data_IF_626675176955
#
_entry.id   IF_626675176955
#
_cell.length_a   1.000
_cell.length_b   1.000
_cell.length_c   1.000
_cell.angle_alpha   90.00
_cell.angle_beta   90.00
_cell.angle_gamma   90.00
#
_symmetry.space_group_name_H-M   'P 1'
#
loop_
_entity.id
_entity.type
_entity.pdbx_description
1 polymer ?
#
# COMPACT_ATOMS: atom_id res chain seq x y z
N UNK A 1 -8.70 -21.46 -31.51
CA UNK A 1 -8.81 -20.74 -29.99
C UNK A 1 -8.80 -22.06 -28.83
N UNK A 2 -9.32 -23.19 -28.78
CA UNK A 2 -9.68 -23.99 -27.19
C UNK A 2 -8.63 -25.19 -27.31
N UNK A 3 -8.53 -25.84 -28.42
CA UNK A 3 -7.46 -26.54 -28.40
C UNK A 3 -5.64 -26.48 -28.44
N UNK A 4 -5.79 -25.30 -29.16
CA UNK A 4 -4.10 -24.56 -28.82
C UNK A 4 -3.70 -24.40 -27.42
N UNK A 5 -4.92 -23.88 -27.05
CA UNK A 5 -4.58 -23.33 -25.49
C UNK A 5 -4.48 -24.45 -24.24
N UNK A 6 -4.99 -25.33 -24.70
CA UNK A 6 -4.49 -26.56 -23.91
C UNK A 6 -3.38 -27.41 -24.21
N UNK A 7 -3.39 -27.40 -25.52
CA UNK A 7 -1.60 -28.33 -25.76
C UNK A 7 -0.76 -27.34 -25.01
N UNK A 8 -0.73 -26.02 -25.10
CA UNK A 8 0.10 -25.17 -24.72
C UNK A 8 0.35 -24.79 -23.26
N UNK A 9 -0.80 -25.49 -22.51
CA UNK A 9 -0.79 -25.37 -21.36
C UNK A 9 -0.08 -26.63 -20.38
N UNK A 10 -0.07 -27.52 -20.64
CA UNK A 10 1.06 -28.91 -20.84
C UNK A 10 2.69 -28.64 -21.05
N UNK A 11 2.77 -28.31 -22.05
CA UNK A 11 3.93 -27.18 -22.66
C UNK A 11 4.93 -26.70 -21.31
N UNK A 12 4.26 -25.78 -21.30
CA UNK A 12 4.31 -24.27 -20.10
C UNK A 12 4.23 -24.26 -18.67
N UNK A 13 3.68 -25.90 -18.54
CA UNK A 13 3.79 -26.44 -16.73
C UNK A 13 5.20 -27.11 -16.80
N UNK A 14 5.99 -27.26 -17.87
CA UNK A 14 7.80 -27.97 -17.31
C UNK A 14 8.58 -26.71 -17.91
N UNK A 15 7.82 -25.58 -18.42
CA UNK A 15 9.59 -24.45 -18.79
C UNK A 15 9.21 -23.08 -18.84
N UNK A 16 9.16 -22.41 -17.38
CA UNK A 16 8.55 -21.11 -17.75
C UNK A 16 9.15 -20.27 -18.39
N UNK A 17 10.64 -20.02 -19.07
CA UNK A 17 11.07 -19.47 -19.82
C UNK A 17 10.64 -19.26 -21.52
N UNK A 18 9.96 -20.64 -22.14
CA UNK A 18 9.82 -20.86 -22.79
C UNK A 18 8.12 -20.29 -22.88
N UNK A 19 7.30 -20.02 -21.95
CA UNK A 19 6.00 -19.17 -21.47
C UNK A 19 6.43 -18.31 -21.67
N UNK A 20 7.28 -17.57 -20.79
CA UNK A 20 7.35 -15.95 -20.56
C UNK A 20 7.75 -15.56 -22.19
N UNK A 21 8.94 -16.20 -22.45
CA UNK A 21 8.79 -16.26 -24.49
C UNK A 21 7.95 -15.82 -25.32
N UNK A 22 6.82 -16.98 -25.17
CA UNK A 22 5.33 -17.44 -26.13
C UNK A 22 4.47 -15.88 -25.90
N UNK A 23 4.86 -15.54 -24.66
CA UNK A 23 3.66 -14.73 -24.07
C UNK A 23 4.30 -12.83 -24.54
N UNK A 24 6.08 -13.32 -24.41
CA UNK A 24 6.31 -11.94 -24.87
C UNK A 24 6.09 -11.54 -26.52
N UNK A 25 6.32 -12.84 -27.78
CA UNK A 25 5.92 -12.84 -28.57
C UNK A 25 4.54 -12.32 -29.30
N UNK A 26 3.22 -13.06 -28.27
CA UNK A 26 1.74 -12.65 -28.38
C UNK A 26 1.76 -11.32 -28.87
N UNK A 27 2.73 -10.66 -27.01
CA UNK A 27 2.41 -9.52 -26.85
C UNK A 27 2.49 -8.17 -27.89
N UNK A 28 4.03 -8.95 -29.31
CA UNK A 28 4.35 -7.72 -30.22
C UNK A 28 3.38 -7.92 -31.25
N UNK A 29 2.70 -9.25 -31.33
CA UNK A 29 2.05 -9.15 -32.77
C UNK A 29 0.21 -9.01 -32.45
N UNK A 30 -0.49 -8.42 -31.37
CA UNK A 30 -1.66 -8.11 -30.99
C UNK A 30 -1.11 -6.19 -30.62
N UNK A 31 -1.93 -5.95 -32.03
CA UNK A 31 -1.77 -4.55 -31.70
C UNK A 31 -3.18 -4.19 -30.35
N UNK A 32 -4.15 -4.57 -29.90
CA UNK A 32 -4.99 -4.45 -29.09
C UNK A 32 -4.01 -4.45 -27.60
N UNK A 33 -3.54 -5.58 -27.20
CA UNK A 33 -2.52 -5.97 -26.30
C UNK A 33 -2.31 -4.43 -25.20
N UNK A 34 -2.56 -4.70 -24.25
CA UNK A 34 -2.68 -3.25 -22.87
C UNK A 34 -1.10 -3.16 -22.78
N UNK A 35 -0.22 -4.40 -23.24
CA UNK A 35 1.38 -3.81 -22.86
C UNK A 35 2.56 -4.76 -23.89
N UNK A 36 3.37 -4.38 -24.66
CA UNK A 36 4.46 -5.43 -25.28
C UNK A 36 5.37 -5.26 -23.95
N UNK A 37 5.86 -6.92 -24.45
CA UNK A 37 6.99 -7.08 -23.39
C UNK A 37 8.58 -7.17 -24.66
N UNK A 38 9.39 -6.03 -24.42
CA UNK A 38 10.53 -6.19 -25.23
C UNK A 38 11.54 -6.59 -24.39
N UNK A 39 12.12 -8.10 -24.73
CA UNK A 39 12.82 -8.89 -23.62
C UNK A 39 14.18 -8.51 -23.93
N UNK A 40 14.62 -7.87 -25.24
CA UNK A 40 15.66 -7.29 -25.85
C UNK A 40 16.37 -6.38 -25.18
N UNK A 41 15.77 -4.92 -24.82
CA UNK A 41 15.78 -3.85 -23.95
C UNK A 41 15.25 -4.01 -22.54
N UNK A 42 14.60 -5.00 -22.18
CA UNK A 42 14.03 -5.33 -20.68
C UNK A 42 13.17 -4.41 -20.24
N UNK A 43 12.22 -4.02 -21.09
CA UNK A 43 11.56 -3.01 -21.14
C UNK A 43 9.91 -3.51 -21.26
N UNK A 44 8.62 -2.79 -20.86
CA UNK A 44 7.45 -2.89 -21.06
C UNK A 44 6.90 -1.30 -21.59
N UNK A 45 6.40 -1.92 -22.94
CA UNK A 45 5.72 -0.92 -23.43
C UNK A 45 4.27 -0.65 -23.56
N UNK A 46 3.84 0.33 -22.67
CA UNK A 46 1.92 0.00 -22.87
C UNK A 46 1.52 0.80 -24.15
N UNK A 47 0.52 0.34 -24.55
CA UNK A 47 -0.34 0.55 -25.55
C UNK A 47 -0.36 2.07 -25.75
N UNK A 48 -0.26 2.53 -26.95
CA UNK A 48 -0.95 4.30 -26.10
C UNK A 48 -2.46 4.61 -25.72
N UNK A 49 -3.45 3.56 -26.54
CA UNK A 49 -4.56 3.90 -26.58
C UNK A 49 -4.97 3.31 -25.39
N UNK A 50 -4.83 2.12 -24.36
CA UNK A 50 -4.64 1.76 -23.02
C UNK A 50 -4.01 2.82 -22.29
N UNK A 51 -3.02 3.56 -22.35
CA UNK A 51 -2.22 4.57 -21.75
C UNK A 51 -3.63 5.33 -21.46
N UNK A 52 -3.74 6.16 -22.16
CA UNK A 52 -4.39 7.01 -22.65
C UNK A 52 -6.09 6.67 -21.08
N UNK A 53 -6.86 5.72 -22.22
CA UNK A 53 -7.87 5.62 -21.22
C UNK A 53 -7.53 4.81 -20.16
N UNK A 54 -6.35 4.17 -19.42
CA UNK A 54 -5.88 4.45 -17.77
C UNK A 54 -5.74 5.56 -16.97
N UNK A 55 -5.14 6.45 -17.86
CA UNK A 55 -4.89 7.57 -17.33
C UNK A 55 -6.55 8.54 -17.18
N UNK A 56 -7.05 8.54 -18.31
CA UNK A 56 -8.54 9.33 -18.17
C UNK A 56 -9.79 8.40 -17.12
N UNK A 57 -9.40 7.19 -17.07
CA UNK A 57 -10.19 6.39 -16.08
C UNK A 57 -9.87 6.29 -14.94
N UNK A 58 -8.35 6.99 -14.69
CA UNK A 58 -7.87 6.84 -13.22
C UNK A 58 -8.75 6.86 -11.67
N UNK A 59 -9.16 8.03 -11.72
CA UNK A 59 -9.86 7.91 -10.38
C UNK A 59 -10.96 6.18 -10.51
N UNK A 60 -11.31 5.92 -11.42
CA UNK A 60 -12.38 4.49 -11.31
C UNK A 60 -11.27 3.76 -10.79
N UNK A 61 -10.04 3.09 -11.29
CA UNK A 61 -9.24 2.20 -11.01
C UNK A 61 -8.74 2.33 -9.77
N UNK A 62 -8.04 3.78 -9.26
CA UNK A 62 -7.87 3.87 -7.94
C UNK A 62 -8.76 3.54 -6.80
N UNK A 63 -10.18 4.05 -7.21
CA UNK A 63 -11.27 3.69 -6.27
C UNK A 63 -11.49 2.32 -6.02
N UNK A 64 -11.44 1.73 -7.51
CA UNK A 64 -11.71 0.45 -7.09
C UNK A 64 -10.55 -1.03 -6.71
N UNK A 65 -9.36 -0.68 -6.40
CA UNK A 65 -8.14 -0.62 -5.80
C UNK A 65 -8.20 -0.02 -4.70
N UNK A 66 -8.57 0.46 -3.73
CA UNK A 66 -8.44 1.29 -2.62
C UNK A 66 -10.12 0.39 -1.72
N UNK A 67 -11.26 0.62 -2.66
CA UNK A 67 -12.14 -0.78 -2.38
C UNK A 67 -12.00 -1.80 -2.06
N UNK A 68 -11.02 -2.60 -2.78
CA UNK A 68 -10.60 -4.04 -2.81
C UNK A 68 -9.52 -4.22 -1.59
N UNK A 69 -8.92 -3.27 -1.54
CA UNK A 69 -8.00 -2.99 -0.24
C UNK A 69 -8.88 -2.90 1.20
N UNK A 70 -9.39 -2.09 1.16
CA UNK A 70 -10.24 -1.96 2.55
C UNK A 70 -11.39 -3.05 2.63
N UNK A 71 -11.77 -3.80 1.53
CA UNK A 71 -12.63 -5.27 2.46
C UNK A 71 -11.32 -5.99 2.79
N UNK A 72 -9.93 -6.02 1.79
CA UNK A 72 -9.47 -7.25 2.76
C UNK A 72 -8.77 -6.71 4.17
N UNK A 73 -8.63 -5.36 4.51
CA UNK A 73 -7.63 -4.92 5.74
C UNK A 73 -9.11 -5.37 6.65
N UNK A 74 -10.61 -4.93 6.37
CA UNK A 74 -11.44 -5.70 6.90
C UNK A 74 -11.51 -6.76 7.50
N UNK A 75 -11.72 -7.55 6.19
CA UNK A 75 -11.62 -8.83 6.91
C UNK A 75 -10.55 -9.77 7.76
N UNK A 76 -9.31 -8.84 7.94
CA UNK A 76 -8.59 -9.22 8.88
C UNK A 76 -8.20 -8.36 10.16
N UNK A 77 -8.98 -7.44 10.05
CA UNK A 77 -9.29 -6.22 11.21
C UNK A 77 -10.48 -5.91 11.50
N UNK A 78 -11.46 -6.98 12.03
CA UNK A 78 -12.43 -6.64 11.88
C UNK A 78 -13.08 -5.59 13.16
N UNK A 79 -12.02 -5.52 14.46
CA UNK A 79 -12.07 -4.66 15.48
C UNK A 79 -11.56 -3.18 14.82
N UNK A 80 -10.82 -3.33 13.96
CA UNK A 80 -10.56 -1.41 13.44
C UNK A 80 -11.64 -1.13 12.70
N UNK A 81 -12.08 0.25 13.09
CA UNK A 81 -13.43 0.77 12.91
C UNK A 81 -12.65 1.59 11.76
N UNK A 82 -13.64 2.13 10.63
CA UNK A 82 -12.82 3.42 9.87
C UNK A 82 -11.95 2.94 8.90
N UNK A 83 -11.63 1.67 8.52
CA UNK A 83 -10.60 1.78 8.14
C UNK A 83 -10.32 2.03 6.60
N UNK A 84 -11.68 2.60 5.89
CA UNK A 84 -11.38 3.43 4.73
C UNK A 84 -10.88 4.59 4.71
N UNK A 85 -10.98 5.43 6.04
CA UNK A 85 -10.05 6.23 6.41
C UNK A 85 -9.03 6.57 6.83
N UNK A 86 -8.54 5.13 6.49
CA UNK A 86 -7.16 4.70 7.17
C UNK A 86 -6.05 3.55 6.44
N UNK A 87 -6.23 4.08 4.89
CA UNK A 87 -5.90 3.75 3.80
C UNK A 87 -4.53 4.11 3.66
N UNK A 88 -4.76 5.73 3.84
CA UNK A 88 -3.66 7.00 3.75
C UNK A 88 -3.02 7.37 4.73
N UNK A 89 -1.64 7.41 4.54
CA UNK A 89 -1.56 8.27 5.94
C UNK A 89 -1.93 9.61 5.71
N UNK A 90 -2.33 10.12 7.00
CA UNK A 90 -2.75 11.25 6.92
C UNK A 90 -1.63 12.12 6.08
N UNK A 91 -2.30 12.89 5.31
CA UNK A 91 -1.20 14.69 5.20
C UNK A 91 -0.73 14.96 5.64
N UNK A 92 -1.15 15.59 6.72
CA UNK A 92 -0.61 16.12 8.23
C UNK A 92 -1.06 15.51 9.08
N UNK A 93 -0.03 15.42 9.87
CA UNK A 93 -0.26 14.37 11.57
C UNK A 93 -0.35 15.84 12.63
N UNK A 94 -1.59 16.12 13.10
CA UNK A 94 -1.51 16.99 13.82
C UNK A 94 -2.11 16.14 15.42
N UNK A 95 -1.15 16.41 16.59
CA UNK A 95 -1.60 15.63 17.72
C UNK A 95 -1.42 16.66 18.48
N UNK A 96 -2.15 18.16 18.37
CA UNK A 96 -2.25 19.49 19.34
C UNK A 96 -2.89 18.84 20.20
N UNK A 97 -3.93 18.25 20.16
CA UNK A 97 -5.48 18.27 20.74
C UNK A 97 -4.90 16.78 21.93
N UNK A 98 -4.24 15.78 21.30
CA UNK A 98 -3.89 14.86 22.31
C UNK A 98 -2.51 15.28 23.13
N UNK A 99 -1.67 16.15 22.81
CA UNK A 99 -0.40 16.55 23.45
C UNK A 99 -0.67 17.41 24.67
N UNK A 100 -2.20 18.18 24.51
CA UNK A 100 -2.83 19.15 25.14
C UNK A 100 -3.46 18.15 26.57
N UNK A 101 -4.09 17.09 26.05
CA UNK A 101 -4.70 16.32 26.64
C UNK A 101 -3.35 15.61 27.49
N UNK A 102 -2.64 15.07 27.30
CA UNK A 102 -1.40 14.48 28.11
C UNK A 102 -0.97 15.14 28.93
N UNK A 103 -0.58 16.48 28.38
CA UNK A 103 0.13 17.67 29.64
C UNK A 103 -0.65 18.06 30.63
N UNK A 104 -2.36 18.33 30.30
CA UNK A 104 -3.06 18.54 31.26
C UNK A 104 -3.61 17.16 32.29
N UNK A 105 -3.09 15.97 32.05
CA UNK A 105 -3.15 14.75 32.76
C UNK A 105 -2.11 14.35 33.65
N UNK A 106 -0.93 14.86 33.34
CA UNK A 106 0.48 14.77 33.68
C UNK A 106 0.32 15.97 34.43
N UNK A 107 -0.51 17.29 35.10
CA UNK A 107 -0.61 18.22 35.98
C UNK A 107 -1.51 17.27 37.44
N UNK A 108 -2.12 17.07 36.71
CA UNK A 108 -3.00 15.71 37.65
C UNK A 108 -2.39 14.62 38.19
N UNK A 109 -1.85 14.19 37.88
CA UNK A 109 -1.27 12.73 38.37
C UNK A 109 -0.03 12.54 37.35
N UNK A 110 1.06 12.43 38.33
CA UNK A 110 2.28 11.89 37.81
C UNK A 110 2.42 10.94 36.76
N UNK A 111 2.88 11.05 35.56
CA UNK A 111 3.34 10.31 34.60
C UNK A 111 4.42 9.62 34.29
N UNK A 112 4.66 8.26 34.31
CA UNK A 112 5.90 7.75 33.73
C UNK A 112 6.01 7.44 32.36
N UNK A 113 6.61 8.22 31.97
CA UNK A 113 7.12 7.82 30.34
C UNK A 113 7.52 6.04 29.97
N UNK A 114 6.86 5.33 29.42
CA UNK A 114 7.21 3.88 29.25
C UNK A 114 8.35 3.37 28.71
N UNK A 115 8.70 4.05 28.27
CA UNK A 115 10.22 3.37 27.56
C UNK A 115 11.19 3.56 28.41
N UNK A 116 11.61 4.98 29.23
CA UNK A 116 12.20 5.02 30.39
C UNK A 116 12.06 4.93 31.82
N UNK A 117 11.21 4.68 31.80
CA UNK A 117 10.69 4.54 33.05
C UNK A 117 10.69 5.76 34.14
N UNK A 118 10.83 7.08 33.65
CA UNK A 118 11.72 8.10 34.05
C UNK A 118 9.71 8.80 34.16
N UNK A 119 9.52 9.64 35.54
CA UNK A 119 8.91 11.12 35.28
C UNK A 119 8.36 11.95 34.00
N UNK A 120 7.72 12.18 34.16
CA UNK A 120 7.65 13.63 32.95
C UNK A 120 7.41 14.72 33.60
N UNK A 121 8.53 14.92 33.95
CA UNK A 121 9.10 16.61 34.41
C UNK A 121 9.74 17.30 33.39
N UNK A 122 10.00 18.69 33.73
CA UNK A 122 10.39 19.64 32.97
C UNK A 122 12.39 19.49 33.07
N UNK A 123 12.70 18.79 33.68
CA UNK A 123 14.44 17.89 34.06
C UNK A 123 14.37 17.09 33.12
N UNK A 124 13.48 16.03 33.40
CA UNK A 124 13.59 15.12 32.46
C UNK A 124 12.80 15.34 30.84
N UNK A 125 12.43 16.41 30.36
CA UNK A 125 12.31 16.56 29.33
C UNK A 125 13.74 17.31 28.42
N UNK A 126 14.24 18.17 29.73
CA UNK A 126 15.84 18.94 29.26
C UNK A 126 16.87 17.73 28.65
N UNK A 127 16.90 16.41 29.47
CA UNK A 127 17.76 15.26 29.46
C UNK A 127 16.95 14.39 28.41
N UNK A 128 15.59 14.27 28.12
CA UNK A 128 15.63 13.02 27.55
C UNK A 128 14.53 13.48 25.82
N UNK A 129 14.09 14.65 25.71
CA UNK A 129 13.71 15.08 25.35
C UNK A 129 12.04 15.41 25.30
N UNK A 130 11.44 16.55 24.51
CA UNK A 130 9.99 16.88 24.90
C UNK A 130 9.17 15.30 25.12
N UNK A 131 7.75 15.90 25.45
CA UNK A 131 6.38 14.73 25.40
C UNK A 131 6.29 14.38 23.97
N UNK A 132 6.27 13.79 23.65
CA UNK A 132 5.85 12.62 21.98
C UNK A 132 4.90 11.66 22.30
N UNK A 133 3.71 12.12 21.30
CA UNK A 133 2.63 10.53 21.57
C UNK A 133 2.99 9.91 20.32
N UNK A 134 3.01 8.45 20.85
CA UNK A 134 3.45 7.34 19.61
C UNK A 134 1.92 6.61 19.37
N UNK A 135 2.07 6.30 17.73
CA UNK A 135 1.20 5.10 17.31
C UNK A 135 1.69 3.99 18.40
N UNK A 136 0.85 3.15 19.22
CA UNK A 136 0.83 2.12 19.80
C UNK A 136 0.29 1.75 18.59
N UNK A 137 0.60 0.42 17.90
CA UNK A 137 0.20 -0.95 17.20
C UNK A 137 0.00 -1.79 17.85
N UNK A 138 -1.42 -2.09 18.30
CA UNK A 138 -1.41 -3.74 18.97
C UNK A 138 -1.43 -4.64 18.23
#
# INVERSE_FOLDING_TARGET
>A
FTKELALTKEVFKKNDSKRNKFIADLTKEDERAIYKIDVDNKMIEINDSWYKYIRVNQAIVCGWMHYKLVCYLQKRNPNVPAIPFKITAPGKRDLSKATKLWTEINRDKTVSDIYTGKELTEENFSNYGNLSIDHFIP
#
